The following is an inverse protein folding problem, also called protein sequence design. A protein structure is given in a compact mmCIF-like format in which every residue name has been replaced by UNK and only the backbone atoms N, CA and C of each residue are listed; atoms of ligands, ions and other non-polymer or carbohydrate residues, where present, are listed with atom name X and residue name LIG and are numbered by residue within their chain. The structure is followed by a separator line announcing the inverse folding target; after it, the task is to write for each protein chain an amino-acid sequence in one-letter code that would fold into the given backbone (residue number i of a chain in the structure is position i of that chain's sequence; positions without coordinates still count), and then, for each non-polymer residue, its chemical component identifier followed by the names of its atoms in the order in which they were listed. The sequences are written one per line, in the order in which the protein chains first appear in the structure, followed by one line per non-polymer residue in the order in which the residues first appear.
data_IF_188937723127
#
_entry.id   IF_188937723127
#
_cell.length_a   1.000
_cell.length_b   1.000
_cell.length_c   1.000
_cell.angle_alpha   90.00
_cell.angle_beta   90.00
_cell.angle_gamma   90.00
#
_symmetry.space_group_name_H-M   'P 1'
#
loop_
_entity.id
_entity.type
_entity.pdbx_description
1 polymer ?
#
# COMPACT_ATOMS: atom_id res chain seq x y z
N UNK A 1 -26.40 -9.29 -45.11
CA UNK A 1 -27.01 -8.76 -44.68
C UNK A 1 -27.03 -9.63 -43.57
N UNK A 2 -25.99 -9.96 -42.67
CA UNK A 2 -26.69 -9.62 -40.89
C UNK A 2 -25.14 -9.49 -39.96
N UNK A 3 -25.70 -8.57 -39.15
CA UNK A 3 -24.29 -7.90 -38.13
C UNK A 3 -23.58 -8.79 -37.19
N UNK A 4 -23.20 -8.70 -36.86
CA UNK A 4 -22.20 -9.44 -35.58
C UNK A 4 -23.08 -8.82 -34.09
N UNK A 5 -23.49 -9.71 -33.39
CA UNK A 5 -24.57 -9.43 -32.49
C UNK A 5 -23.32 -9.21 -31.23
N UNK A 6 -23.26 -8.28 -30.92
CA UNK A 6 -22.55 -7.44 -29.58
C UNK A 6 -23.52 -8.23 -28.55
N UNK A 7 -22.42 -8.60 -27.98
CA UNK A 7 -22.78 -8.53 -26.01
C UNK A 7 -22.16 -9.78 -25.53
N UNK A 8 -20.90 -9.52 -24.72
CA UNK A 8 -20.79 -9.48 -23.10
C UNK A 8 -19.00 -9.47 -23.48
N UNK A 9 -18.95 -8.00 -23.18
CA UNK A 9 -17.36 -7.92 -22.32
C UNK A 9 -17.71 -8.22 -20.81
N UNK A 10 -17.55 -9.76 -20.44
CA UNK A 10 -16.88 -10.41 -19.64
C UNK A 10 -15.82 -10.32 -18.79
N UNK A 11 -15.87 -8.88 -18.27
CA UNK A 11 -14.36 -8.87 -17.84
C UNK A 11 -14.70 -8.48 -16.05
N UNK A 12 -14.86 -9.66 -15.59
CA UNK A 12 -14.84 -9.79 -14.09
C UNK A 12 -14.11 -11.09 -13.61
N UNK A 13 -12.50 -11.02 -12.78
CA UNK A 13 -12.25 -10.89 -11.65
C UNK A 13 -11.80 -10.16 -10.91
N UNK A 14 -12.41 -8.75 -10.62
CA UNK A 14 -11.27 -7.73 -9.79
C UNK A 14 -12.34 -7.35 -8.15
N UNK A 15 -13.04 -8.31 -8.07
CA UNK A 15 -13.79 -7.84 -7.19
C UNK A 15 -12.80 -8.38 -5.53
N UNK A 16 -11.94 -9.70 -5.50
CA UNK A 16 -11.84 -10.35 -3.92
C UNK A 16 -10.46 -9.10 -3.65
N UNK A 17 -9.46 -8.84 -4.27
CA UNK A 17 -8.34 -7.80 -4.00
C UNK A 17 -8.80 -6.28 -3.54
N UNK A 18 -9.76 -5.41 -4.29
CA UNK A 18 -10.62 -4.35 -3.78
C UNK A 18 -11.10 -4.62 -2.60
N UNK A 19 -12.17 -5.65 -2.46
CA UNK A 19 -12.96 -6.35 -1.14
C UNK A 19 -11.95 -6.31 0.09
N UNK A 20 -10.45 -7.15 -0.07
CA UNK A 20 -9.55 -7.35 0.78
C UNK A 20 -8.93 -5.78 1.26
N UNK A 21 -8.74 -5.03 0.12
CA UNK A 21 -8.20 -3.41 0.67
C UNK A 21 -9.10 -2.81 1.71
N UNK A 22 -9.87 -3.28 1.21
CA UNK A 22 -11.08 -1.91 2.05
C UNK A 22 -11.41 -2.39 3.40
N UNK A 23 -11.15 -3.36 3.67
CA UNK A 23 -11.20 -4.42 4.88
C UNK A 23 -9.91 -4.05 5.59
N UNK A 24 -8.42 -3.99 4.90
CA UNK A 24 -7.69 -3.68 5.38
C UNK A 24 -7.43 -2.28 6.01
N UNK A 25 -7.97 -1.94 5.11
CA UNK A 25 -8.22 -0.09 5.55
C UNK A 25 -9.17 0.40 6.86
N UNK A 26 -10.18 -0.56 6.59
CA UNK A 26 -10.82 -0.59 7.92
C UNK A 26 -10.35 -0.93 9.00
N UNK A 27 -9.14 -1.94 8.91
CA UNK A 27 -8.47 -2.39 10.25
C UNK A 27 -7.27 -1.16 10.78
N UNK A 28 -7.15 -0.58 9.14
CA UNK A 28 -6.26 0.82 9.59
C UNK A 28 -6.62 1.59 10.26
N UNK A 29 -8.05 2.07 10.15
CA UNK A 29 -8.42 3.12 10.68
C UNK A 29 -8.58 2.94 12.38
N UNK A 30 -9.24 1.48 12.64
CA UNK A 30 -9.21 1.20 13.92
C UNK A 30 -8.11 1.34 15.01
N UNK A 31 -7.10 0.65 13.99
CA UNK A 31 -5.72 0.65 14.68
C UNK A 31 -4.93 2.07 14.74
N UNK A 32 -5.36 2.97 13.97
CA UNK A 32 -4.86 4.31 14.07
C UNK A 32 -3.44 4.70 13.33
N UNK A 33 -3.30 3.99 12.40
CA UNK A 33 -2.08 3.47 12.21
C UNK A 33 -1.46 4.79 10.77
N UNK A 34 -2.83 5.77 10.42
CA UNK A 34 -2.77 6.84 9.46
C UNK A 34 -2.14 6.90 8.32
N UNK A 35 -3.08 5.58 7.66
CA UNK A 35 -2.27 4.99 6.27
C UNK A 35 -3.82 5.28 5.35
N UNK A 36 -3.72 6.02 4.63
CA UNK A 36 -4.74 6.41 3.39
C UNK A 36 -4.61 5.07 2.61
N UNK A 37 -5.68 5.05 2.01
CA UNK A 37 -5.78 4.01 1.08
C UNK A 37 -4.82 3.09 -0.22
N UNK A 38 -4.36 4.74 -0.59
CA UNK A 38 -3.28 4.69 -1.93
C UNK A 38 -1.44 4.36 -0.99
N UNK A 39 -1.44 4.72 0.06
CA UNK A 39 -0.58 4.10 0.83
C UNK A 39 -0.05 3.01 1.42
N UNK A 40 -1.45 2.19 1.83
CA UNK A 40 -2.06 0.97 1.97
C UNK A 40 -1.53 -0.18 1.40
N UNK A 41 -2.45 0.22 -0.17
CA UNK A 41 -2.05 -0.56 -1.19
C UNK A 41 -0.69 -0.73 -1.62
N UNK A 42 -0.16 0.62 -1.85
CA UNK A 42 1.47 0.94 -1.74
C UNK A 42 2.25 -0.78 -1.14
N UNK A 43 1.78 -0.08 0.51
CA UNK A 43 2.41 -1.23 1.33
C UNK A 43 2.39 -2.86 1.28
N UNK A 44 1.00 -2.96 1.07
CA UNK A 44 0.55 -4.47 0.34
C UNK A 44 1.21 -5.03 -0.58
N UNK A 45 1.38 -4.35 -1.80
CA UNK A 45 2.04 -4.49 -3.22
C UNK A 45 3.76 -4.62 -3.08
N UNK A 46 4.06 -4.20 -2.10
CA UNK A 46 5.64 -3.92 -1.62
C UNK A 46 5.88 -5.53 -0.93
N UNK A 47 5.03 -5.46 0.14
CA UNK A 47 5.20 -6.89 1.00
C UNK A 47 5.00 -8.26 -0.07
N UNK A 48 3.94 -8.21 -0.71
CA UNK A 48 3.30 -9.36 -1.91
C UNK A 48 4.61 -9.46 -3.16
N UNK A 49 5.57 -8.42 -3.20
CA UNK A 49 6.97 -8.51 -3.65
C UNK A 49 7.90 -8.85 -2.85
N UNK A 50 7.44 -9.17 -1.52
CA UNK A 50 8.82 -10.14 -0.60
C UNK A 50 9.21 -9.08 0.70
N UNK A 51 8.59 -7.94 0.29
CA UNK A 51 9.23 -6.58 1.75
C UNK A 51 8.90 -7.23 2.89
N UNK A 52 9.78 -7.19 3.98
CA UNK A 52 9.49 -7.57 5.43
C UNK A 52 9.03 -6.40 5.90
N UNK A 53 7.24 -6.41 6.32
CA UNK A 53 6.60 -5.47 6.97
C UNK A 53 6.74 -4.73 8.26
N UNK A 54 7.92 -5.65 8.92
CA UNK A 54 8.65 -4.54 10.32
C UNK A 54 9.04 -4.07 9.72
N UNK A 55 10.31 -4.50 8.77
CA UNK A 55 11.34 -3.20 8.52
C UNK A 55 10.26 -2.34 7.44
N UNK A 56 9.39 -2.39 6.61
CA UNK A 56 8.95 -1.24 6.09
C UNK A 56 8.24 -0.24 7.06
N UNK A 57 7.31 -1.03 8.17
CA UNK A 57 7.01 0.06 9.38
C UNK A 57 8.01 0.91 9.72
N UNK A 58 9.15 0.61 10.22
CA UNK A 58 10.11 1.14 10.55
C UNK A 58 10.67 2.56 9.70
N UNK A 59 10.83 2.16 8.39
CA UNK A 59 10.86 3.19 7.16
C UNK A 59 9.79 4.00 7.08
N UNK A 60 8.44 3.92 7.13
CA UNK A 60 7.29 4.23 7.26
C UNK A 60 7.15 5.85 8.22
N UNK A 61 7.92 5.12 9.79
CA UNK A 61 7.74 5.91 10.86
C UNK A 61 8.96 6.71 10.86
N UNK A 62 10.13 6.52 10.14
CA UNK A 62 11.14 7.55 9.71
C UNK A 62 11.11 8.88 9.10
N UNK A 63 10.33 8.51 7.74
CA UNK A 63 10.34 8.94 7.13
C UNK A 63 8.98 10.02 7.44
N UNK A 64 8.02 9.57 7.98
CA UNK A 64 6.97 10.35 8.64
C UNK A 64 8.08 11.09 9.93
N UNK A 65 8.35 11.02 10.44
CA UNK A 65 9.71 11.83 11.47
C UNK A 65 10.30 13.05 10.82
N UNK A 66 11.31 13.05 9.77
CA UNK A 66 12.00 13.41 8.77
C UNK A 66 11.08 14.28 8.40
N UNK A 67 9.69 14.04 7.80
CA UNK A 67 8.43 15.04 6.94
C UNK A 67 7.99 16.25 8.16
N UNK A 68 8.36 15.40 9.24
CA UNK A 68 7.89 16.61 10.37
C UNK A 68 8.63 17.55 10.94
N UNK A 69 9.78 17.50 10.60
CA UNK A 69 11.23 18.48 11.16
C UNK A 69 12.36 17.80 11.91
N UNK A 70 11.32 16.43 12.53
CA UNK A 70 12.32 15.83 13.71
C UNK A 70 13.82 15.23 12.93
N UNK A 71 14.91 15.94 12.84
CA UNK A 71 16.09 15.12 12.59
C UNK A 71 16.49 14.29 13.64
N UNK A 72 16.13 13.30 13.29
CA UNK A 72 17.04 12.40 14.51
C UNK A 72 18.26 12.09 13.66
N UNK A 73 19.43 12.74 14.04
CA UNK A 73 20.46 12.80 13.77
C UNK A 73 21.35 11.68 13.88
N UNK A 74 20.76 10.13 13.37
CA UNK A 74 21.78 9.33 12.99
C UNK A 74 22.54 9.36 11.61
N UNK A 75 23.25 9.50 11.23
CA UNK A 75 24.34 9.29 10.24
C UNK A 75 24.68 7.98 9.94
N UNK A 76 23.92 7.59 9.13
CA UNK A 76 24.26 5.76 8.52
C UNK A 76 25.96 6.49 7.78
N UNK A 77 26.60 6.63 8.50
CA UNK A 77 28.12 6.75 7.64
C UNK A 77 28.35 5.47 7.70
N UNK A 78 27.79 5.42 5.79
CA UNK A 78 28.59 4.52 4.79
C UNK A 78 30.24 5.22 4.62
N UNK A 79 31.34 4.53 5.36
CA UNK A 79 32.79 4.41 5.24
C UNK A 79 32.87 3.84 3.61
N UNK A 80 33.63 4.41 2.71
CA UNK A 80 33.74 4.35 1.72
C UNK A 80 34.16 2.68 0.79
#
# INVERSE_FOLDING_TARGET
MNRPSSTATESKPARPARDALDVLHEISELLGTGLDQQTLALCVGMIEEGTNPVALAQVVRELRQEAKGKTNKTTPTFLP
#
